data_IF_797849947698
#
_entry.id   IF_797849947698
#
_cell.length_a   1.000
_cell.length_b   1.000
_cell.length_c   1.000
_cell.angle_alpha   90.00
_cell.angle_beta   90.00
_cell.angle_gamma   90.00
#
_symmetry.space_group_name_H-M   'P 1'
#
loop_
_entity.id
_entity.type
_entity.pdbx_description
1 polymer ?
#
# COMPACT_ATOMS: atom_id res chain seq x y z
N UNK A 1 0.85 13.75 -13.23
CA UNK A 1 1.18 12.33 -12.85
C UNK A 1 1.03 11.38 -13.21
N UNK A 2 1.42 10.28 -14.42
CA UNK A 2 0.66 9.50 -14.79
C UNK A 2 0.19 8.64 -13.58
N UNK A 3 0.03 8.11 -12.29
CA UNK A 3 -0.10 7.17 -11.73
C UNK A 3 -1.18 8.00 -11.23
N UNK A 4 -1.55 9.38 -10.99
CA UNK A 4 -2.83 10.12 -10.55
C UNK A 4 -3.55 10.05 -11.43
N UNK A 5 -3.35 10.34 -12.62
CA UNK A 5 -4.04 10.65 -13.98
C UNK A 5 -5.06 9.26 -14.43
N UNK A 6 -3.94 7.99 -14.29
CA UNK A 6 -4.47 6.24 -14.60
C UNK A 6 -6.02 6.19 -13.53
N UNK A 7 -5.86 6.39 -12.39
CA UNK A 7 -6.39 6.05 -11.25
C UNK A 7 -7.74 7.04 -11.12
N UNK A 8 -7.32 8.26 -12.05
CA UNK A 8 -8.71 9.27 -11.46
C UNK A 8 -9.27 8.91 -13.16
N UNK A 9 -8.87 8.42 -14.04
CA UNK A 9 -9.78 8.16 -15.06
C UNK A 9 -10.85 6.92 -15.08
N UNK A 10 -9.95 5.71 -14.07
CA UNK A 10 -10.34 4.73 -13.95
C UNK A 10 -11.64 4.73 -13.38
N UNK A 11 -11.57 5.57 -12.49
CA UNK A 11 -12.55 5.47 -11.75
C UNK A 11 -13.65 6.37 -12.37
N UNK A 12 -13.54 7.29 -13.23
CA UNK A 12 -14.79 8.38 -13.77
C UNK A 12 -15.44 7.35 -15.16
N UNK A 13 -14.65 6.64 -15.85
CA UNK A 13 -15.28 5.48 -16.68
C UNK A 13 -16.15 4.38 -16.20
N UNK A 14 -16.03 3.86 -14.71
CA UNK A 14 -16.77 3.50 -13.68
C UNK A 14 -18.17 3.96 -13.65
N UNK A 15 -17.93 5.31 -13.08
CA UNK A 15 -19.54 5.80 -12.88
C UNK A 15 -19.94 6.20 -13.75
N UNK A 16 -19.66 5.97 -15.20
CA UNK A 16 -20.17 5.98 -16.96
C UNK A 16 -20.88 4.81 -16.75
N UNK A 17 -20.35 3.89 -16.46
CA UNK A 17 -21.31 2.31 -16.87
C UNK A 17 -22.47 1.92 -16.22
N UNK A 18 -22.00 2.57 -14.77
CA UNK A 18 -23.16 1.95 -13.08
C UNK A 18 -24.68 2.54 -13.74
N UNK A 19 -24.26 4.13 -14.45
CA UNK A 19 -25.48 4.87 -14.28
C UNK A 19 -26.12 4.39 -15.27
N UNK A 20 -26.09 3.57 -15.95
CA UNK A 20 -27.18 2.88 -17.20
C UNK A 20 -27.55 1.77 -16.35
N UNK A 21 -27.06 1.41 -15.62
CA UNK A 21 -27.67 -0.02 -14.92
C UNK A 21 -28.91 0.18 -14.13
N UNK A 22 -28.54 1.46 -13.30
CA UNK A 22 -29.28 1.81 -11.99
C UNK A 22 -30.87 2.21 -12.42
N UNK A 23 -31.24 2.12 -13.68
CA UNK A 23 -32.64 2.77 -14.96
C UNK A 23 -33.19 1.65 -14.63
N UNK A 24 -33.33 0.04 -14.27
CA UNK A 24 -33.84 -0.63 -14.54
C UNK A 24 -34.27 -1.31 -13.34
N UNK A 25 -34.16 -1.20 -12.54
CA UNK A 25 -34.56 -1.66 -10.75
C UNK A 25 -35.02 -0.73 -10.29
N UNK A 26 -36.49 -0.19 -10.49
CA UNK A 26 -37.14 0.07 -9.42
C UNK A 26 -38.77 -0.66 -9.45
N UNK A 27 -38.56 -1.63 -8.93
CA UNK A 27 -39.74 -2.51 -7.85
C UNK A 27 -39.41 -3.17 -6.39
N UNK A 28 -39.62 -2.90 -5.19
CA UNK A 28 -40.15 -3.88 -4.65
C UNK A 28 -39.44 -3.66 -3.09
N UNK A 29 -40.80 -3.60 -2.28
CA UNK A 29 -40.63 -3.42 -0.59
C UNK A 29 -39.98 -4.16 0.08
N UNK A 30 -39.57 -3.56 1.50
CA UNK A 30 -39.40 -3.84 3.11
C UNK A 30 -38.18 -5.05 3.02
N UNK A 31 -37.88 -4.88 3.58
CA UNK A 31 -37.20 -5.55 5.10
C UNK A 31 -36.42 -4.76 6.34
N UNK A 32 -36.51 -4.49 6.89
CA UNK A 32 -35.58 -3.89 7.96
C UNK A 32 -34.51 -4.78 8.45
N UNK A 33 -33.33 -4.57 8.54
CA UNK A 33 -32.07 -5.77 9.12
C UNK A 33 -31.07 -6.41 8.42
N UNK A 34 -30.99 -5.78 7.20
CA UNK A 34 -29.73 -5.87 6.31
C UNK A 34 -28.86 -5.40 5.52
N UNK A 35 -28.72 -3.56 6.35
CA UNK A 35 -27.97 -2.65 5.39
C UNK A 35 -26.25 -3.30 5.94
N UNK A 36 -25.74 -3.17 6.82
CA UNK A 36 -24.21 -3.81 7.10
C UNK A 36 -23.40 -4.68 5.85
N UNK A 37 -24.16 -6.17 5.24
CA UNK A 37 -23.65 -7.15 4.84
C UNK A 37 -24.09 -6.72 3.18
N UNK A 38 -24.65 -5.83 2.83
CA UNK A 38 -24.99 -5.76 1.67
C UNK A 38 -23.16 -4.31 1.18
N UNK A 39 -23.43 -3.69 2.09
CA UNK A 39 -22.49 -2.48 1.97
C UNK A 39 -20.76 -3.57 1.74
N UNK A 40 -20.48 -4.24 2.60
CA UNK A 40 -19.53 -4.79 2.70
C UNK A 40 -19.06 -5.40 1.38
N UNK A 41 -20.07 -6.00 0.83
CA UNK A 41 -20.24 -6.78 -0.22
C UNK A 41 -19.46 -5.94 -1.87
N UNK A 42 -20.72 -4.99 -2.08
CA UNK A 42 -20.12 -3.80 -3.04
C UNK A 42 -18.74 -3.33 -2.58
N UNK A 43 -18.37 -3.29 -1.44
CA UNK A 43 -16.92 -2.77 -1.28
C UNK A 43 -15.77 -3.59 -1.87
N UNK A 44 -16.23 -4.78 -1.65
CA UNK A 44 -15.21 -5.68 -2.17
C UNK A 44 -15.06 -6.50 -3.44
N UNK A 45 -16.14 -5.36 -4.03
CA UNK A 45 -16.45 -5.64 -5.52
C UNK A 45 -15.93 -4.88 -6.49
N UNK A 46 -15.87 -3.20 -5.17
CA UNK A 46 -14.61 -2.56 -6.32
C UNK A 46 -13.49 -2.30 -5.53
N UNK A 47 -13.41 -3.04 -4.89
CA UNK A 47 -11.51 -3.61 -4.61
C UNK A 47 -11.28 -4.32 -5.99
N UNK A 48 -12.17 -5.57 -6.14
CA UNK A 48 -11.62 -6.19 -7.15
C UNK A 48 -11.63 -5.85 -8.48
N UNK A 49 -12.33 -5.04 -8.51
CA UNK A 49 -12.38 -4.18 -10.09
C UNK A 49 -11.11 -3.82 -10.31
N UNK A 50 -10.79 -2.70 -9.12
CA UNK A 50 -10.08 -1.84 -9.07
C UNK A 50 -7.84 -2.44 -9.36
N UNK A 51 -8.15 -3.88 -8.13
CA UNK A 51 -7.19 -4.65 -8.97
C UNK A 51 -6.94 -5.18 -10.29
N UNK A 52 -8.21 -5.33 -10.68
CA UNK A 52 -8.41 -5.99 -12.34
C UNK A 52 -7.79 -5.06 -12.87
N UNK A 53 -7.95 -3.63 -12.74
CA UNK A 53 -7.87 -2.76 -13.54
C UNK A 53 -6.30 -2.54 -13.33
N UNK A 54 -5.81 -2.45 -12.73
CA UNK A 54 -4.21 -2.08 -11.96
C UNK A 54 -3.67 -2.96 -12.95
N UNK A 55 -3.90 -4.45 -12.29
CA UNK A 55 -2.75 -5.22 -13.09
C UNK A 55 -3.43 -5.62 -14.45
N UNK A 56 -4.46 -5.01 -15.39
CA UNK A 56 -4.65 -5.62 -16.59
C UNK A 56 -3.70 -5.22 -17.76
N UNK A 57 -3.91 -5.99 -18.73
CA UNK A 57 -3.49 -6.09 -20.01
C UNK A 57 -1.41 -6.13 -20.09
N UNK A 58 -0.66 -4.88 -20.57
CA UNK A 58 0.70 -5.17 -20.26
C UNK A 58 1.16 -4.32 -18.78
N UNK A 59 0.18 -3.89 -18.16
CA UNK A 59 0.72 -3.24 -16.71
C UNK A 59 1.75 -3.89 -15.86
N UNK A 60 2.71 -3.22 -15.54
CA UNK A 60 4.17 -4.38 -14.77
C UNK A 60 3.85 -4.05 -13.24
N UNK A 61 2.05 -3.89 -12.75
CA UNK A 61 1.58 -3.97 -11.78
C UNK A 61 0.67 -5.21 -11.27
N UNK A 62 1.70 -6.12 -10.52
CA UNK A 62 1.29 -7.92 -10.25
C UNK A 62 0.35 -7.98 -8.86
N UNK A 63 -0.53 -8.74 -9.04
CA UNK A 63 -1.51 -8.93 -7.91
C UNK A 63 -1.11 -10.26 -7.22
N UNK A 64 -0.57 -9.79 -5.81
CA UNK A 64 -0.15 -10.86 -4.82
C UNK A 64 -1.15 -11.53 -3.67
N UNK A 65 -2.14 -12.08 -3.76
CA UNK A 65 -3.21 -13.07 -2.92
C UNK A 65 -2.92 -13.29 -1.84
N UNK A 66 -1.35 -13.95 -2.01
CA UNK A 66 -0.74 -14.31 -1.26
C UNK A 66 -0.15 -13.79 -0.30
N UNK A 67 0.16 -12.41 -0.63
CA UNK A 67 0.72 -11.56 0.34
C UNK A 67 -0.55 -11.72 1.68
N UNK A 68 -1.12 -12.25 2.61
CA UNK A 68 -1.90 -11.41 3.49
C UNK A 68 -1.92 -10.90 4.41
N UNK A 69 -0.78 -11.26 5.04
CA UNK A 69 -0.19 -10.99 6.52
C UNK A 69 0.71 -9.85 6.47
N UNK A 70 1.11 -9.13 7.38
CA UNK A 70 2.57 -8.28 7.91
C UNK A 70 3.42 -9.28 7.64
N UNK A 71 3.65 -10.35 7.86
CA UNK A 71 4.69 -11.49 8.05
C UNK A 71 5.45 -11.54 6.68
N UNK A 72 4.09 -12.29 5.73
CA UNK A 72 4.24 -12.03 4.67
C UNK A 72 4.95 -10.85 3.66
N UNK A 73 4.25 -10.19 3.83
CA UNK A 73 5.09 -8.78 3.50
C UNK A 73 6.82 -8.30 3.63
N UNK A 74 7.01 -8.76 4.86
CA UNK A 74 8.06 -8.72 5.10
C UNK A 74 9.17 -9.83 4.35
N UNK A 75 8.46 -11.09 4.51
CA UNK A 75 9.44 -12.16 3.94
C UNK A 75 9.82 -11.64 2.35
N UNK A 76 8.01 -11.48 1.59
CA UNK A 76 8.46 -10.73 0.18
C UNK A 76 9.33 -9.48 0.01
N UNK A 77 9.58 -8.57 0.61
CA UNK A 77 10.12 -7.46 1.01
C UNK A 77 12.05 -8.22 1.05
N UNK A 78 12.15 -8.97 1.98
CA UNK A 78 13.46 -9.24 2.35
C UNK A 78 13.45 -10.27 0.67
N UNK A 79 13.15 -11.14 -0.04
CA UNK A 79 12.89 -11.26 -0.97
C UNK A 79 13.84 -10.63 -2.29
N UNK A 80 13.20 -9.16 -2.32
CA UNK A 80 13.09 -8.60 -3.44
C UNK A 80 14.53 -7.63 -2.93
N UNK A 81 14.73 -7.68 -1.32
CA UNK A 81 16.14 -6.77 -1.47
C UNK A 81 16.75 -7.59 -1.38
N UNK A 82 16.94 -9.27 -1.17
CA UNK A 82 18.04 -10.37 -1.89
C UNK A 82 18.62 -9.74 -2.94
N UNK A 83 17.64 -10.28 -3.86
CA UNK A 83 17.34 -9.83 -5.49
C UNK A 83 17.93 -9.14 -5.89
N UNK A 84 17.76 -8.04 -5.72
CA UNK A 84 18.14 -6.50 -5.92
C UNK A 84 19.84 -6.14 -5.45
N UNK A 85 20.25 -7.07 -4.57
CA UNK A 85 21.59 -7.13 -4.03
C UNK A 85 22.58 -7.90 -3.55
N UNK A 86 22.29 -9.12 -4.99
CA UNK A 86 23.21 -10.50 -4.75
C UNK A 86 24.98 -10.47 -4.64
N UNK A 87 24.66 -8.86 -5.74
CA UNK A 87 26.73 -8.48 -5.59
C UNK A 87 26.98 -8.24 -4.45
N UNK A 88 26.41 -7.21 -3.85
CA UNK A 88 26.76 -6.98 -2.32
C UNK A 88 26.95 -8.16 -1.15
N UNK A 89 25.89 -8.71 -1.36
CA UNK A 89 25.57 -10.02 -0.50
C UNK A 89 26.46 -11.14 -0.56
N UNK A 90 26.89 -11.14 -2.20
CA UNK A 90 27.98 -12.44 -2.04
C UNK A 90 27.61 -13.62 -1.55
N UNK A 91 26.66 -13.79 -1.81
CA UNK A 91 26.39 -15.83 -1.94
C UNK A 91 26.23 -15.91 0.13
N UNK A 92 25.97 -14.73 0.78
CA UNK A 92 26.11 -14.81 1.76
C UNK A 92 24.46 -13.77 2.62
N UNK A 93 23.44 -14.67 2.87
CA UNK A 93 22.03 -14.51 2.73
C UNK A 93 22.09 -13.57 3.79
N UNK A 94 21.33 -13.06 4.41
CA UNK A 94 20.71 -11.96 5.59
C UNK A 94 20.23 -13.05 6.57
N UNK A 95 20.99 -12.96 7.62
CA UNK A 95 20.72 -13.71 8.31
C UNK A 95 19.36 -13.45 9.83
N UNK A 96 19.13 -13.60 10.03
CA UNK A 96 17.60 -13.24 11.20
C UNK A 96 17.85 -12.26 11.93
N UNK A 97 18.71 -12.05 12.30
CA UNK A 97 19.64 -10.73 12.95
C UNK A 97 19.49 -9.86 12.70
N UNK A 98 20.61 -9.88 10.88
CA UNK A 98 20.42 -8.78 10.13
C UNK A 98 19.28 -8.28 9.65
N UNK A 99 17.78 -9.04 9.05
CA UNK A 99 16.92 -9.01 8.63
C UNK A 99 16.39 -8.18 10.10
N UNK A 100 16.32 -8.32 11.18
CA UNK A 100 15.70 -7.09 12.27
C UNK A 100 16.54 -6.11 12.68
N UNK A 101 17.78 -6.38 12.48
CA UNK A 101 18.12 -4.35 11.76
C UNK A 101 17.59 -3.98 10.82
N UNK A 102 17.35 -4.58 9.92
CA UNK A 102 16.68 -4.18 8.78
C UNK A 102 15.15 -3.26 9.16
N UNK A 103 14.59 -4.20 10.01
CA UNK A 103 12.92 -3.96 10.41
C UNK A 103 12.88 -2.67 11.30
N UNK A 104 13.86 -2.64 12.14
CA UNK A 104 14.34 -1.44 13.00
C UNK A 104 14.39 -0.18 12.23
N UNK A 105 15.24 -0.03 11.45
CA UNK A 105 15.80 1.07 10.42
C UNK A 105 14.27 1.04 9.72
N UNK A 106 13.58 0.66 9.20
CA UNK A 106 12.19 0.48 8.24
C UNK A 106 11.09 1.02 9.49
N UNK A 107 11.01 0.48 10.62
CA UNK A 107 9.86 1.53 11.61
C UNK A 107 10.03 2.74 12.13
N UNK A 108 10.07 3.39 10.83
CA UNK A 108 9.55 4.80 10.47
C UNK A 108 8.66 5.66 11.74
N UNK A 109 9.19 6.65 13.00
CA UNK A 109 8.44 7.39 13.42
C UNK A 109 7.10 8.03 12.87
N UNK A 110 7.46 8.82 12.03
CA UNK A 110 5.89 9.30 11.28
C UNK A 110 6.42 8.86 9.77
N UNK A 111 5.66 9.70 8.95
CA UNK A 111 5.80 9.42 7.13
C UNK A 111 6.74 10.69 6.89
N UNK A 112 7.37 11.57 7.85
CA UNK A 112 8.24 12.65 6.79
C UNK A 112 9.49 11.89 7.33
N UNK A 113 9.62 11.39 8.15
CA UNK A 113 11.20 10.80 8.26
C UNK A 113 11.25 9.39 7.36
N UNK A 114 10.17 8.93 6.66
CA UNK A 114 10.02 7.85 5.80
C UNK A 114 10.46 8.62 4.70
N UNK A 115 9.31 9.55 4.54
CA UNK A 115 10.18 10.43 3.01
C UNK A 115 11.36 11.16 2.97
N UNK A 116 11.97 10.96 3.96
CA UNK A 116 13.68 11.90 3.74
C UNK A 116 14.66 10.04 3.44
N UNK A 117 14.22 9.44 3.96
CA UNK A 117 14.76 7.95 3.91
C UNK A 117 14.81 7.72 2.81
N UNK A 118 13.42 7.58 1.96
CA UNK A 118 12.84 7.62 0.45
C UNK A 118 13.66 8.57 -0.31
N UNK A 119 13.75 9.36 -0.20
CA UNK A 119 14.60 10.57 -1.16
C UNK A 119 16.10 9.80 -1.35
N UNK A 120 16.40 9.16 -0.24
CA UNK A 120 17.96 8.69 0.15
C UNK A 120 18.68 9.77 -0.62
N UNK A 121 20.01 9.35 -0.77
CA UNK A 121 21.34 9.82 -1.40
C UNK A 121 21.51 9.21 -2.62
N UNK A 122 21.43 10.88 -3.62
CA UNK A 122 21.72 10.36 -4.65
C UNK A 122 20.35 9.91 -5.51
N UNK A 123 19.23 9.92 -5.14
CA UNK A 123 18.42 9.31 -5.21
C UNK A 123 18.18 7.29 -5.04
N UNK A 124 19.05 6.83 -4.25
CA UNK A 124 19.06 5.78 -4.00
C UNK A 124 18.27 5.61 -2.75
N UNK A 125 17.67 4.80 -2.10
CA UNK A 125 17.21 4.86 -0.67
C UNK A 125 17.86 3.12 -0.37
N UNK A 126 18.72 3.43 0.95
CA UNK A 126 19.33 2.03 0.99
C UNK A 126 19.32 1.80 2.49
N UNK A 127 19.71 0.72 3.42
CA UNK A 127 19.97 0.37 4.60
C UNK A 127 21.10 -0.07 4.71
N UNK A 128 21.54 -0.09 6.13
CA UNK A 128 22.49 -0.18 6.62
C UNK A 128 22.69 -1.64 7.20
N UNK A 129 23.83 -2.96 7.36
CA UNK A 129 23.65 -4.17 7.94
C UNK A 129 25.17 -4.40 8.48
N UNK A 130 25.04 -4.25 9.91
CA UNK A 130 26.14 -4.93 10.42
C UNK A 130 25.95 -6.54 10.41
N UNK A 131 26.98 -6.77 9.56
CA UNK A 131 27.23 -8.75 9.37
C UNK A 131 27.30 -9.43 10.44
N UNK A 132 26.31 -10.47 10.67
CA UNK A 132 26.50 -11.04 12.08
C UNK A 132 28.13 -12.15 12.03
N UNK A 133 28.73 -12.01 10.91
CA UNK A 133 30.16 -12.66 10.31
C UNK A 133 30.99 -11.25 10.40
N UNK A 134 31.16 -11.24 11.67
CA UNK A 134 32.53 -9.74 11.27
C UNK A 134 33.71 -10.00 10.12
N UNK A 135 33.82 -10.75 9.61
CA UNK A 135 34.86 -11.12 8.29
C UNK A 135 34.19 -10.15 7.62
N UNK A 136 32.31 -10.32 7.28
CA UNK A 136 31.95 -9.62 6.27
C UNK A 136 31.90 -8.05 5.95
N UNK A 137 32.10 -7.78 7.71
CA UNK A 137 32.22 -6.19 7.92
C UNK A 137 30.20 -5.66 7.84
N UNK A 138 30.25 -4.19 7.61
CA UNK A 138 29.20 -3.56 7.16
C UNK A 138 28.52 -3.39 5.70
N UNK A 139 27.76 -3.28 5.64
CA UNK A 139 27.26 -3.50 4.17
C UNK A 139 26.12 -2.16 3.79
N UNK A 140 25.43 -2.07 2.77
CA UNK A 140 24.70 -1.35 2.37
C UNK A 140 23.52 -1.80 0.93
N UNK A 141 22.65 -2.00 1.64
CA UNK A 141 21.90 -2.89 0.33
C UNK A 141 20.68 -1.55 -0.28
N UNK A 142 20.53 -1.42 -1.17
CA UNK A 142 19.90 -0.37 -2.07
C UNK A 142 18.43 -1.36 -2.18
N UNK A 143 17.25 -0.12 -1.53
CA UNK A 143 15.96 -0.57 -1.73
C UNK A 143 15.24 -0.04 -2.47
N UNK A 144 15.33 1.30 -2.83
CA UNK A 144 14.66 1.81 -3.73
C UNK A 144 15.08 2.90 -4.89
N UNK A 145 15.36 2.80 -5.96
CA UNK A 145 15.33 3.87 -6.75
C UNK A 145 14.79 5.07 -7.31
N UNK A 146 15.07 5.94 -7.20
CA UNK A 146 14.17 7.22 -7.90
C UNK A 146 14.41 7.07 -9.15
N UNK A 147 14.99 6.96 -10.04
CA UNK A 147 15.56 7.15 -11.46
C UNK A 147 15.12 5.96 -12.39
N UNK A 148 14.33 5.37 -11.70
CA UNK A 148 14.40 3.35 -12.07
C UNK A 148 12.80 3.11 -12.02
N UNK A 149 12.07 4.00 -10.82
CA UNK A 149 10.75 3.41 -11.26
C UNK A 149 10.37 3.20 -12.35
N UNK A 150 10.15 3.55 -13.23
CA UNK A 150 9.52 3.77 -14.69
C UNK A 150 10.37 2.20 -14.94
N UNK A 151 11.43 1.59 -15.39
CA UNK A 151 12.23 0.79 -15.70
C UNK A 151 13.26 -0.19 -15.27
N UNK A 152 12.73 -1.25 -14.98
CA UNK A 152 13.63 -2.46 -15.53
C UNK A 152 13.90 -2.90 -13.88
N UNK A 153 14.57 -2.64 -13.18
CA UNK A 153 14.69 -3.40 -11.90
C UNK A 153 13.35 -3.50 -10.49
N UNK A 154 12.80 -2.58 -10.63
CA UNK A 154 11.77 -2.29 -9.95
C UNK A 154 10.27 -3.53 -9.82
N UNK A 155 10.43 -3.83 -8.81
CA UNK A 155 9.04 -5.02 -8.97
C UNK A 155 7.50 -3.64 -8.32
N UNK A 156 6.53 -4.15 -9.03
CA UNK A 156 5.54 -3.58 -8.65
C UNK A 156 4.12 -4.77 -8.22
N UNK A 157 3.67 -4.79 -7.09
CA UNK A 157 2.83 -5.28 -6.63
C UNK A 157 1.94 -4.84 -5.43
N UNK A 158 0.22 -5.61 -5.87
CA UNK A 158 -0.97 -5.26 -5.50
C UNK A 158 -1.40 -6.36 -4.34
N UNK A 159 -1.50 -5.53 -3.24
CA UNK A 159 -2.31 -6.80 -1.99
C UNK A 159 -3.03 -5.82 -1.63
N UNK A 160 -3.96 -6.57 -0.95
CA UNK A 160 -5.35 -6.36 -0.55
C UNK A 160 -5.80 -6.68 0.99
N UNK A 161 -6.04 -6.27 1.70
CA UNK A 161 -6.72 -6.43 2.96
C UNK A 161 -5.81 -6.95 3.90
N UNK A 162 -4.68 -6.52 4.26
CA UNK A 162 -3.60 -7.21 4.86
C UNK A 162 -3.70 -7.49 6.57
N UNK A 163 -3.49 -8.56 6.71
CA UNK A 163 -4.37 -8.99 8.19
C UNK A 163 -2.96 -8.31 9.29
N UNK A 164 -3.05 -7.90 9.69
CA UNK A 164 -2.27 -7.08 10.94
C UNK A 164 -2.38 -7.70 12.17
N UNK A 165 -1.98 -7.90 13.29
CA UNK A 165 -1.88 -8.49 14.93
C UNK A 165 -1.65 -9.91 14.96
N UNK A 166 -0.95 -10.02 16.47
CA UNK A 166 -0.81 -11.06 16.47
C UNK A 166 -2.42 -12.53 17.22
N UNK A 167 -2.14 -13.07 18.05
CA UNK A 167 -3.46 -13.83 18.47
C UNK A 167 -4.52 -13.30 19.12
N UNK A 168 -5.44 -13.79 18.45
CA UNK A 168 -6.65 -12.64 19.13
C UNK A 168 -7.05 -11.30 18.57
N UNK A 169 -6.18 -10.79 18.12
CA UNK A 169 -6.86 -9.96 17.38
C UNK A 169 -6.51 -9.31 16.06
N UNK A 170 -7.23 -9.82 15.50
CA UNK A 170 -6.51 -9.81 13.90
C UNK A 170 -7.76 -8.40 13.28
N UNK A 171 -6.69 -7.56 12.94
CA UNK A 171 -6.91 -6.39 11.86
C UNK A 171 -6.93 -6.45 10.50
N UNK A 172 -7.56 -5.77 9.99
CA UNK A 172 -7.24 -5.58 8.01
C UNK A 172 -7.03 -4.74 8.09
N UNK A 173 -5.42 -3.89 6.84
CA UNK A 173 -5.66 -2.98 6.87
C UNK A 173 -5.04 -2.39 5.85
N UNK A 174 -5.88 -1.86 5.71
CA UNK A 174 -6.48 -0.79 4.05
C UNK A 174 -7.07 -2.08 2.80
N UNK A 175 -7.79 -1.57 2.28
CA UNK A 175 -8.18 -1.73 1.15
C UNK A 175 -7.27 -2.86 0.09
N UNK A 176 -6.48 -1.51 -0.39
CA UNK A 176 -5.84 -2.14 -1.43
C UNK A 176 -4.22 -1.15 -1.10
N UNK A 177 -3.12 -1.94 -1.18
CA UNK A 177 -1.82 -1.37 -1.21
C UNK A 177 -0.67 -1.73 -1.95
N UNK A 178 -0.30 -0.39 -2.24
CA UNK A 178 0.42 -0.45 -3.61
C UNK A 178 1.84 -0.61 -3.18
N UNK A 179 2.68 -1.82 -3.40
CA UNK A 179 4.48 -2.46 -2.71
C UNK A 179 5.02 -1.84 -4.36
N UNK A 180 6.39 -1.64 -4.32
CA UNK A 180 7.44 -1.47 -4.47
C UNK A 180 8.48 -1.55 -4.31
N UNK A 181 9.18 -2.71 -4.69
CA UNK A 181 10.14 -3.45 -4.39
C UNK A 181 10.30 -4.12 -2.64
N UNK A 182 8.62 -4.76 -2.18
CA UNK A 182 8.23 -5.32 -1.45
C UNK A 182 7.95 -4.00 -0.25
N UNK A 183 7.85 -2.46 -0.64
CA UNK A 183 7.91 -1.99 0.32
C UNK A 183 6.40 -1.25 0.35
N UNK A 184 5.37 -1.12 1.07
CA UNK A 184 4.59 -0.37 1.22
C UNK A 184 4.39 1.26 1.16
N UNK A 185 4.02 1.44 -0.22
CA UNK A 185 4.11 3.17 -0.57
C UNK A 185 2.84 3.75 -1.10
N UNK A 186 1.72 3.05 -1.17
CA UNK A 186 0.37 3.92 -1.55
C UNK A 186 -0.46 3.09 -0.58
N UNK A 187 -1.56 3.65 -0.29
CA UNK A 187 -2.92 3.32 0.66
C UNK A 187 -4.15 3.33 -0.09
N UNK A 188 -4.49 3.00 -0.31
CA UNK A 188 -5.94 2.98 -0.94
C UNK A 188 -7.32 2.35 -0.10
N UNK A 189 -8.14 3.16 0.19
CA UNK A 189 -9.08 2.97 0.71
C UNK A 189 -10.27 3.61 0.14
N UNK A 190 -11.44 2.16 0.01
CA UNK A 190 -12.38 2.44 -1.18
C UNK A 190 -13.88 2.41 -0.19
N UNK A 191 -14.73 3.00 -0.59
CA UNK A 191 -16.77 3.16 0.14
C UNK A 191 -17.20 3.20 -1.09
N UNK A 192 -18.66 2.53 -0.75
CA UNK A 192 -19.50 2.11 -1.97
C UNK A 192 -19.95 3.44 -2.09
N UNK A 193 -20.63 3.93 -3.16
CA UNK A 193 -21.15 5.38 -3.49
C UNK A 193 -22.12 5.88 -2.97
N UNK A 194 -22.52 4.81 -1.38
CA UNK A 194 -23.40 5.42 -0.55
C UNK A 194 -22.65 6.30 0.87
N UNK A 195 -21.77 6.53 0.66
CA UNK A 195 -20.64 6.40 1.46
C UNK A 195 -19.71 7.80 0.94
N UNK A 196 -19.49 8.92 1.86
CA UNK A 196 -18.50 10.21 0.96
C UNK A 196 -16.76 9.34 1.22
N UNK A 197 -16.16 10.03 0.33
CA UNK A 197 -14.59 9.88 0.18
C UNK A 197 -13.96 10.38 2.00
N UNK A 198 -14.64 11.15 2.43
CA UNK A 198 -14.09 11.83 3.82
C UNK A 198 -14.46 10.82 4.72
N UNK A 199 -15.55 9.55 4.66
CA UNK A 199 -15.48 8.26 5.59
C UNK A 199 -14.58 7.54 5.11
N UNK A 200 -13.97 7.21 3.98
CA UNK A 200 -12.72 6.29 3.91
C UNK A 200 -11.54 7.43 4.50
N UNK A 201 -11.51 8.53 4.25
CA UNK A 201 -10.18 9.59 4.91
C UNK A 201 -10.25 9.55 6.80
N UNK A 202 -11.91 9.35 7.09
CA UNK A 202 -11.84 9.13 8.52
C UNK A 202 -11.31 8.46 9.14
N UNK A 203 -11.20 6.81 8.07
CA UNK A 203 -10.87 5.84 8.26
C UNK A 203 -9.38 5.81 8.90
N UNK A 204 -8.43 6.07 7.37
CA UNK A 204 -7.61 6.25 7.57
C UNK A 204 -6.44 7.34 8.75
N UNK A 205 -7.12 8.30 8.72
CA UNK A 205 -6.91 9.35 10.29
C UNK A 205 -6.97 8.61 11.52
N UNK A 206 -7.90 7.46 11.79
CA UNK A 206 -8.37 6.92 12.93
C UNK A 206 -6.93 5.77 13.03
N UNK A 207 -6.55 5.24 12.13
CA UNK A 207 -6.11 4.10 12.26
C UNK A 207 -4.30 4.89 12.19
N UNK A 208 -4.40 6.20 11.73
CA UNK A 208 -2.91 7.06 11.81
C UNK A 208 -2.57 7.87 13.42
N UNK A 209 -4.22 7.86 14.04
CA UNK A 209 -4.23 8.14 15.77
C UNK A 209 -3.99 7.06 15.95
N UNK A 210 -4.31 5.88 15.92
CA UNK A 210 -4.39 4.41 16.91
C UNK A 210 -2.96 3.97 16.56
N UNK A 211 -1.85 4.81 15.58
CA UNK A 211 -0.43 4.21 15.61
C UNK A 211 -0.89 2.97 14.95
N UNK A 212 -1.54 2.37 14.07
CA UNK A 212 -1.87 1.22 13.47
C UNK A 212 -0.52 1.11 12.06
N UNK A 213 -0.42 2.41 11.27
CA UNK A 213 0.99 2.37 10.70
C UNK A 213 2.49 2.74 11.00
N UNK A 214 2.58 0.97 11.60
CA UNK A 214 3.58 0.68 12.46
C UNK A 214 4.76 0.15 11.46
N UNK A 215 5.65 -0.14 11.91
CA UNK A 215 6.23 -1.60 11.12
C UNK A 215 6.62 -1.08 9.63
N UNK A 216 6.46 -2.14 8.87
CA UNK A 216 6.72 -2.20 6.93
C UNK A 216 5.44 -0.89 6.67
N UNK A 217 4.36 -0.57 7.32
CA UNK A 217 3.22 0.38 6.83
C UNK A 217 3.77 1.56 6.94
N UNK A 218 4.89 2.15 7.99
CA UNK A 218 5.32 3.38 8.17
C UNK A 218 6.12 3.87 7.20
N UNK A 219 6.45 2.95 6.01
CA UNK A 219 6.97 3.63 4.56
C UNK A 219 6.01 4.39 3.65
N UNK A 220 4.69 4.41 3.94
CA UNK A 220 3.62 4.67 3.15
C UNK A 220 3.87 6.14 2.54
N UNK A 221 3.51 6.72 1.59
CA UNK A 221 3.29 8.06 1.19
C UNK A 221 2.78 8.49 0.48
N UNK A 222 1.58 8.31 0.00
CA UNK A 222 0.45 8.51 -0.33
C UNK A 222 -0.81 7.74 0.17
N UNK A 223 -2.12 8.50 0.27
CA UNK A 223 -3.07 7.78 0.78
C UNK A 223 -3.96 8.26 0.05
N UNK A 224 -5.07 6.96 -1.20
CA UNK A 224 -5.90 7.32 -1.95
C UNK A 224 -7.32 7.20 -0.97
N UNK A 225 -8.28 8.15 -1.40
CA UNK A 225 -9.51 7.57 -0.73
C UNK A 225 -10.68 7.76 -2.35
N UNK A 226 -11.68 6.92 -2.17
CA UNK A 226 -12.16 7.10 -3.49
C UNK A 226 -13.60 6.34 -2.81
N UNK A 227 -14.82 6.75 -3.44
CA UNK A 227 -16.27 6.62 -3.08
C UNK A 227 -17.06 5.92 -4.79
N UNK A 228 -15.61 5.85 -5.52
CA UNK A 228 -15.90 5.16 -7.08
C UNK A 228 -16.54 6.60 -7.76
N UNK A 229 -17.00 7.52 -7.19
CA UNK A 229 -17.90 8.79 -7.94
C UNK A 229 -16.35 10.15 -7.66
N UNK A 230 -16.53 9.65 -6.39
CA UNK A 230 -14.85 11.01 -6.40
C UNK A 230 -13.94 9.83 -5.83
N UNK A 231 -12.59 10.84 -6.47
CA UNK A 231 -11.57 9.87 -5.32
C UNK A 231 -10.47 11.31 -5.49
N UNK A 232 -9.64 11.37 -4.28
CA UNK A 232 -8.95 12.49 -3.79
C UNK A 232 -7.50 11.28 -3.11
N UNK A 233 -6.01 12.15 -3.04
CA UNK A 233 -4.99 11.88 -2.76
C UNK A 233 -4.25 12.48 -1.51
N UNK A 234 -3.94 12.11 -1.06
CA UNK A 234 -2.83 13.14 0.12
C UNK A 234 -1.35 12.23 0.12
N UNK A 235 -0.49 13.33 0.12
CA UNK A 235 0.92 12.68 0.41
C UNK A 235 1.06 12.70 1.87
N UNK A 236 1.48 11.47 2.54
CA UNK A 236 1.32 11.76 3.47
C UNK A 236 2.51 12.00 4.54
N UNK A 237 3.75 12.22 3.80
CA UNK A 237 5.04 12.98 4.04
C UNK A 237 4.56 14.64 4.31
N UNK A 238 3.73 15.42 4.43
CA UNK A 238 3.00 16.63 4.19
C UNK A 238 3.08 17.36 5.71
N UNK A 239 2.85 16.48 6.52
CA UNK A 239 2.38 16.87 7.62
C UNK A 239 2.55 15.42 8.40
N UNK A 240 2.85 16.07 10.14
CA UNK A 240 3.07 14.66 10.73
C UNK A 240 1.75 14.59 11.63
N UNK A 241 0.53 14.85 11.13
CA UNK A 241 -0.72 14.45 11.09
C UNK A 241 -1.77 14.52 9.62
N UNK A 242 -2.45 13.32 9.32
CA UNK A 242 -3.21 13.67 7.70
C UNK A 242 -4.26 14.86 8.42
N UNK A 243 -4.20 15.51 7.26
CA UNK A 243 -5.42 16.88 7.47
C UNK A 243 -5.93 16.55 6.04
N UNK A 244 -7.15 16.80 6.19
CA UNK A 244 -8.16 17.41 5.34
C UNK A 244 -8.24 18.19 4.29
N UNK A 245 -7.85 19.46 5.08
CA UNK A 245 -7.04 20.37 3.86
C UNK A 245 -6.40 19.90 2.95
N UNK A 246 -5.58 19.03 2.84
CA UNK A 246 -4.75 18.70 1.69
C UNK A 246 -5.57 17.52 0.93
N UNK A 247 -6.36 16.98 0.79
CA UNK A 247 -7.38 15.76 0.53
C UNK A 247 -7.64 16.50 -1.06
#
# INVERSE_FOLDING_TARGET
DVMSDTLTENFREQGAMEAQESLDSHNSMNNHGTTDSSSSTKELAIERDLINQLTKGESQWVYRPDLNSEEKLWDNFFEKLEENNVRTLADHPLTYSEKNQIKNQLNFVNFYEAAKWIAGENGIAKVQVQREDASLGTIRLEVLWRNNVAGGKSSYEVVHQVMTGGEGIRQRRGDVTLLINGLPLIQIELKSRSHTYMDAFRQISKCDREGQFRGIFSSLQMFVVSNVTDTRYIAAAKANKLNERFL
#
